data_IF_615486564696
#
_entry.id   IF_615486564696
#
_cell.length_a   1.000
_cell.length_b   1.000
_cell.length_c   1.000
_cell.angle_alpha   90.00
_cell.angle_beta   90.00
_cell.angle_gamma   90.00
#
_symmetry.space_group_name_H-M   'P 1'
#
loop_
_entity.id
_entity.type
_entity.pdbx_description
1 polymer ?
#
# COMPACT_ATOMS: atom_id res chain seq x y z
N UNK A 1 -9.38 9.44 18.53
CA UNK A 1 -10.59 8.94 17.71
C UNK A 1 -11.43 8.98 18.27
N UNK A 2 -12.33 9.53 18.19
CA UNK A 2 -14.16 10.14 19.07
C UNK A 2 -14.97 8.93 18.81
N UNK A 3 -15.06 8.41 17.85
CA UNK A 3 -15.86 7.54 17.67
C UNK A 3 -16.07 6.65 16.48
N UNK A 4 -16.33 4.99 16.46
CA UNK A 4 -16.15 4.17 14.73
C UNK A 4 -17.66 3.56 15.19
N UNK A 5 -18.12 3.48 13.80
CA UNK A 5 -19.36 2.92 13.41
C UNK A 5 -19.17 2.20 12.73
N UNK A 6 -19.26 0.85 12.61
CA UNK A 6 -19.48 -0.20 11.33
C UNK A 6 -20.86 -0.23 10.82
N UNK A 7 -20.86 -0.49 9.72
CA UNK A 7 -22.21 -0.27 8.87
C UNK A 7 -22.81 -1.70 8.79
N UNK A 8 -23.69 -2.15 9.36
CA UNK A 8 -24.13 -3.83 9.19
C UNK A 8 -25.41 -3.58 8.22
N UNK A 9 -25.08 -4.79 7.12
CA UNK A 9 -26.75 -5.00 6.46
C UNK A 9 -27.94 -5.60 7.33
N UNK A 10 -28.93 -5.46 6.65
CA UNK A 10 -30.13 -5.72 7.22
C UNK A 10 -30.10 -7.22 8.16
N UNK A 11 -29.37 -7.95 7.69
CA UNK A 11 -29.23 -9.38 8.48
C UNK A 11 -28.14 -9.15 9.82
N UNK A 12 -27.49 -7.96 10.19
CA UNK A 12 -26.60 -7.48 11.27
C UNK A 12 -25.34 -8.00 10.85
N UNK A 13 -25.35 -8.75 9.48
CA UNK A 13 -23.63 -8.55 8.92
C UNK A 13 -22.91 -7.52 8.77
N UNK A 14 -21.61 -7.12 8.64
CA UNK A 14 -20.67 -6.03 8.16
C UNK A 14 -20.85 -6.08 6.81
N UNK A 15 -21.33 -4.98 6.62
CA UNK A 15 -21.53 -4.30 4.77
C UNK A 15 -19.71 -4.27 4.31
N UNK A 16 -18.54 -3.81 5.03
CA UNK A 16 -17.53 -3.34 4.26
C UNK A 16 -17.53 -2.42 4.28
N UNK A 17 -18.40 -1.25 4.90
CA UNK A 17 -18.24 0.20 5.28
C UNK A 17 -18.02 0.67 6.89
N UNK A 18 -17.17 1.36 6.74
CA UNK A 18 -17.27 1.84 8.23
C UNK A 18 -17.01 3.48 8.20
N UNK A 19 -17.82 4.37 9.31
CA UNK A 19 -17.02 5.42 9.78
C UNK A 19 -16.53 5.97 11.10
N UNK A 20 -15.67 6.65 10.75
CA UNK A 20 -15.11 6.83 11.88
C UNK A 20 -14.59 8.43 12.43
N UNK A 21 -15.20 8.78 13.43
CA UNK A 21 -14.76 10.76 13.68
C UNK A 21 -13.40 10.71 14.18
N UNK A 22 -12.53 11.51 14.15
CA UNK A 22 -11.82 11.61 14.78
C UNK A 22 -11.48 13.47 15.44
N UNK A 23 -10.73 12.84 16.58
CA UNK A 23 -11.01 14.61 17.16
C UNK A 23 -9.77 15.21 16.29
N UNK A 24 -9.10 14.70 16.38
CA UNK A 24 -7.92 15.94 15.81
C UNK A 24 -7.94 15.89 14.36
N UNK A 25 -7.20 16.53 13.72
CA UNK A 25 -7.50 16.55 11.98
C UNK A 25 -6.25 15.64 11.69
N UNK A 26 -4.91 15.89 12.10
CA UNK A 26 -3.90 15.12 11.86
C UNK A 26 -4.10 13.93 11.27
N UNK A 27 -4.91 12.88 12.69
CA UNK A 27 -5.04 11.93 12.62
C UNK A 27 -5.71 11.53 11.30
N UNK A 28 -7.11 12.10 11.19
CA UNK A 28 -7.52 12.45 10.17
C UNK A 28 -6.86 12.16 8.17
N UNK A 29 -5.63 13.02 8.36
CA UNK A 29 -4.87 12.69 7.26
C UNK A 29 -3.95 11.40 7.67
N UNK A 30 -3.22 10.86 8.68
CA UNK A 30 -2.48 9.97 8.68
C UNK A 30 -3.12 8.68 8.19
N UNK A 31 -4.88 8.72 8.71
CA UNK A 31 -5.52 7.49 8.38
C UNK A 31 -5.86 7.61 6.59
N UNK A 32 -6.16 8.92 6.07
CA UNK A 32 -6.16 8.86 4.59
C UNK A 32 -5.08 8.16 4.33
N UNK A 33 -3.83 8.52 4.87
CA UNK A 33 -2.35 8.35 3.73
C UNK A 33 -2.15 6.60 4.07
N UNK A 34 -3.12 5.76 4.85
CA UNK A 34 -2.78 4.54 4.69
C UNK A 34 -4.39 4.19 4.07
N UNK A 35 -4.93 4.70 3.06
CA UNK A 35 -5.68 4.62 1.98
C UNK A 35 -5.00 3.30 0.77
N UNK A 36 -5.92 2.14 0.73
CA UNK A 36 -5.17 1.25 -0.36
C UNK A 36 -4.27 0.36 0.33
N UNK A 37 -3.90 0.66 1.88
CA UNK A 37 -2.86 -0.69 2.78
C UNK A 37 -3.91 -1.87 2.82
N UNK A 38 -3.20 -2.91 3.04
CA UNK A 38 -3.95 -4.28 3.28
C UNK A 38 -3.96 -4.49 4.51
N UNK A 39 -4.86 -5.35 5.36
CA UNK A 39 -5.05 -5.69 6.45
C UNK A 39 -5.91 -6.66 6.71
N UNK A 40 -5.03 -7.78 7.51
CA UNK A 40 -5.43 -9.13 7.34
C UNK A 40 -6.25 -10.17 5.83
N UNK A 41 -5.00 -9.44 4.60
CA UNK A 41 -5.40 -9.93 3.82
C UNK A 41 -6.34 -9.45 2.88
N UNK A 42 -7.45 -7.95 3.19
CA UNK A 42 -8.04 -7.33 2.72
C UNK A 42 -7.53 -5.99 2.37
N UNK A 43 -7.90 -5.27 1.31
CA UNK A 43 -7.20 -3.60 1.15
C UNK A 43 -8.50 -3.13 1.64
N UNK A 44 -7.89 -2.14 2.43
CA UNK A 44 -8.87 -0.80 2.90
C UNK A 44 -8.56 -0.09 2.07
N UNK A 45 -10.26 1.18 1.94
CA UNK A 45 -10.04 2.10 1.28
C UNK A 45 -10.88 3.31 2.35
N UNK A 46 -9.98 4.06 2.25
CA UNK A 46 -9.81 5.45 3.52
C UNK A 46 -10.08 6.52 2.45
N UNK A 47 -11.58 7.60 2.49
CA UNK A 47 -11.81 8.48 1.74
C UNK A 47 -12.32 9.47 3.14
N UNK A 48 -12.47 10.86 2.81
CA UNK A 48 -12.87 11.96 3.59
C UNK A 48 -14.52 11.91 3.28
N UNK A 49 -14.82 12.20 4.38
CA UNK A 49 -16.33 12.17 4.28
C UNK A 49 -17.47 13.06 3.46
N UNK A 50 -18.21 12.67 2.44
CA UNK A 50 -18.76 13.62 1.64
C UNK A 50 -20.15 13.68 1.97
N UNK A 51 -21.00 14.89 2.36
CA UNK A 51 -22.12 14.73 1.99
C UNK A 51 -22.50 14.62 0.65
N UNK A 52 -23.62 13.64 0.76
CA UNK A 52 -24.29 12.82 -0.98
C UNK A 52 -24.84 14.84 -1.63
N UNK A 53 -24.07 14.68 -2.73
CA UNK A 53 -24.58 15.42 -3.78
C UNK A 53 -25.69 15.21 -4.36
N UNK A 54 -26.91 15.51 -4.34
CA UNK A 54 -27.54 14.60 -5.13
C UNK A 54 -27.70 14.60 -6.75
N UNK A 55 -26.91 13.91 -7.14
CA UNK A 55 -26.91 13.29 -8.87
C UNK A 55 -25.55 14.19 -8.93
N UNK A 56 -24.40 13.33 -8.86
CA UNK A 56 -23.93 13.62 -10.32
C UNK A 56 -23.00 12.34 -10.51
N UNK A 57 -23.17 11.44 -12.43
CA UNK A 57 -22.77 10.55 -12.86
C UNK A 57 -21.77 9.92 -12.27
N UNK A 58 -21.10 8.15 -11.94
CA UNK A 58 -20.56 7.58 -12.15
C UNK A 58 -19.27 8.02 -13.32
N UNK A 59 -18.31 8.19 -12.89
CA UNK A 59 -16.87 8.25 -13.58
C UNK A 59 -15.62 7.99 -13.03
N UNK A 60 -15.28 7.41 -11.52
CA UNK A 60 -14.14 6.92 -11.14
C UNK A 60 -13.92 5.95 -10.79
N UNK A 61 -14.69 4.56 -11.13
CA UNK A 61 -14.67 3.02 -10.96
C UNK A 61 -14.02 2.32 -11.84
N UNK A 62 -13.16 3.12 -12.68
CA UNK A 62 -12.31 2.50 -13.50
C UNK A 62 -10.84 2.22 -13.34
N UNK A 63 -10.33 2.56 -12.35
CA UNK A 63 -9.01 2.48 -12.62
C UNK A 63 -8.25 1.83 -10.91
N UNK A 64 -9.24 1.00 -10.31
CA UNK A 64 -9.03 0.37 -9.29
C UNK A 64 -9.33 -1.44 -9.40
N UNK A 65 -9.51 -1.65 -11.00
CA UNK A 65 -9.69 -3.46 -11.14
C UNK A 65 -7.93 -3.73 -11.97
N UNK A 66 -7.23 -2.78 -12.41
CA UNK A 66 -5.76 -3.02 -13.02
C UNK A 66 -5.06 -3.54 -12.08
N UNK A 67 -5.20 -3.65 -10.51
CA UNK A 67 -4.22 -4.08 -9.61
C UNK A 67 -4.54 -5.45 -9.46
N UNK A 68 -5.62 -6.55 -9.76
CA UNK A 68 -6.11 -7.27 -9.26
C UNK A 68 -5.29 -8.27 -10.34
N UNK A 69 -4.74 -8.13 -11.60
CA UNK A 69 -4.28 -9.23 -12.27
C UNK A 69 -2.96 -9.61 -12.20
N UNK A 70 -2.25 -8.56 -11.40
CA UNK A 70 -0.56 -8.99 -11.30
C UNK A 70 -0.09 -9.68 -10.18
N UNK A 71 -1.01 -10.15 -8.95
CA UNK A 71 -0.51 -10.54 -7.80
C UNK A 71 -0.18 -12.41 -7.68
N UNK A 72 -1.60 -12.81 -8.84
CA UNK A 72 -1.63 -13.81 -9.47
C UNK A 72 -0.60 -15.08 -9.79
N UNK A 73 0.34 -14.19 -10.58
CA UNK A 73 1.52 -14.73 -11.62
C UNK A 73 2.71 -15.13 -11.06
N UNK A 74 3.37 -14.67 -9.81
CA UNK A 74 4.32 -15.21 -9.37
C UNK A 74 4.26 -16.17 -8.62
N UNK A 75 3.57 -17.11 -7.97
CA UNK A 75 3.91 -18.40 -7.78
C UNK A 75 3.66 -19.43 -8.44
N UNK A 76 4.14 -19.56 -9.78
CA UNK A 76 3.79 -20.59 -10.31
C UNK A 76 4.76 -20.75 -11.29
N UNK A 77 6.05 -20.31 -11.20
CA UNK A 77 7.40 -20.30 -11.54
C UNK A 77 8.71 -20.98 -10.13
N UNK A 78 8.44 -21.86 -9.96
CA UNK A 78 9.26 -22.59 -8.64
C UNK A 78 9.59 -24.08 -9.30
N UNK A 79 9.40 -24.41 -10.03
CA UNK A 79 9.48 -25.58 -10.58
C UNK A 79 9.80 -26.45 -12.22
N UNK A 80 10.50 -25.59 -13.00
CA UNK A 80 11.77 -26.06 -14.33
C UNK A 80 12.27 -25.18 -15.04
N UNK A 81 13.53 -25.34 -14.42
CA UNK A 81 14.68 -25.52 -15.66
C UNK A 81 15.93 -25.60 -14.79
N UNK A 82 16.73 -27.03 -14.14
CA UNK A 82 17.69 -27.26 -14.17
C UNK A 82 18.61 -27.11 -15.60
N UNK A 83 19.86 -26.67 -15.65
CA UNK A 83 21.13 -26.56 -16.45
C UNK A 83 21.15 -25.13 -17.11
N UNK A 84 22.37 -24.46 -16.34
CA UNK A 84 23.49 -24.78 -16.78
C UNK A 84 24.67 -24.60 -17.75
N UNK A 85 24.70 -23.41 -17.85
CA UNK A 85 26.11 -22.99 -18.36
C UNK A 85 26.81 -21.66 -17.96
N UNK A 86 28.86 -21.70 -18.41
CA UNK A 86 29.30 -21.19 -17.93
C UNK A 86 29.79 -19.55 -18.26
N UNK A 87 30.65 -18.99 -17.57
CA UNK A 87 31.13 -17.70 -17.85
C UNK A 87 30.70 -16.52 -17.62
N UNK A 88 31.88 -15.62 -17.48
CA UNK A 88 33.00 -14.97 -17.35
C UNK A 88 33.54 -13.66 -16.58
N UNK A 89 34.47 -13.51 -15.93
CA UNK A 89 35.68 -12.27 -15.35
C UNK A 89 34.77 -10.84 -15.89
N UNK A 90 35.50 -10.09 -14.70
CA UNK A 90 35.13 -8.76 -14.89
C UNK A 90 35.41 -8.18 -13.68
N UNK A 91 37.10 -8.02 -13.40
CA UNK A 91 37.12 -7.04 -12.30
C UNK A 91 37.12 -5.63 -12.07
N UNK A 92 36.95 -4.85 -11.64
CA UNK A 92 38.43 -4.19 -10.03
C UNK A 92 37.82 -3.43 -9.23
N UNK A 93 37.81 -3.27 -8.10
CA UNK A 93 38.39 -2.50 -6.97
C UNK A 93 38.03 -0.54 -7.31
N UNK A 94 38.01 -0.13 -5.90
CA UNK A 94 37.87 1.22 -5.86
C UNK A 94 38.05 1.42 -4.25
N UNK A 95 39.23 1.61 -4.19
CA UNK A 95 39.54 1.54 -2.49
C UNK A 95 39.04 2.85 -1.53
N UNK A 96 39.03 2.80 -0.45
CA UNK A 96 38.71 3.65 0.95
C UNK A 96 39.93 4.46 0.64
N UNK A 97 40.18 5.54 1.03
CA UNK A 97 40.82 6.62 2.23
C UNK A 97 40.30 7.51 3.00
N UNK A 98 40.01 6.74 4.23
CA UNK A 98 40.20 7.39 5.44
C UNK A 98 41.58 7.65 5.90
N UNK A 99 41.74 8.81 6.18
CA UNK A 99 42.77 9.49 6.87
C UNK A 99 42.64 10.74 6.31
N UNK A 100 42.07 12.39 7.32
CA UNK A 100 42.87 13.48 7.17
C UNK A 100 42.80 14.06 8.93
N UNK A 101 43.30 13.93 9.40
CA UNK A 101 44.31 14.01 10.29
C UNK A 101 44.02 15.93 10.27
N UNK A 102 43.43 16.71 10.97
CA UNK A 102 44.08 17.72 11.27
C UNK A 102 43.86 18.66 12.25
N UNK A 103 44.38 18.27 13.78
CA UNK A 103 44.86 18.64 14.51
C UNK A 103 45.51 20.15 14.36
N UNK A 104 44.97 21.02 14.66
CA UNK A 104 45.80 22.90 14.46
C UNK A 104 45.38 23.62 15.77
N UNK A 105 45.98 24.14 16.82
CA UNK A 105 45.35 25.20 17.51
C UNK A 105 45.13 25.40 18.46
#
# INVERSE_FOLDING_TARGET
ISEARVILNKEKLCSGLAFVEFTDPKDVEAAVLRDGMKVKGQIVFVCYETKEKKSAGTKDRRKLQAAKRVVEKKEKVKKKKDGGDEGEEGEAEGDGDDDDDDAAG
#
